data_IF_775906311990
#
_entry.id   IF_775906311990
#
_cell.length_a   1.000
_cell.length_b   1.000
_cell.length_c   1.000
_cell.angle_alpha   90.00
_cell.angle_beta   90.00
_cell.angle_gamma   90.00
#
_symmetry.space_group_name_H-M   'P 1'
#
loop_
_entity.id
_entity.type
_entity.pdbx_description
1 polymer ?
#
# COMPACT_ATOMS: atom_id res chain seq x y z
N UNK A 1 11.57 -0.80 9.12
CA UNK A 1 12.33 -0.11 7.86
C UNK A 1 11.44 -0.06 6.58
N UNK A 2 10.45 1.22 6.23
CA UNK A 2 9.34 1.20 5.13
C UNK A 2 10.18 1.54 3.79
N UNK A 3 9.82 0.63 2.87
CA UNK A 3 9.79 1.01 1.74
C UNK A 3 8.33 1.17 0.66
N UNK A 4 8.52 2.15 -0.17
CA UNK A 4 7.56 2.74 -0.60
C UNK A 4 7.86 2.99 -2.23
N UNK A 5 7.17 3.00 -3.31
CA UNK A 5 6.56 2.09 -3.32
C UNK A 5 7.78 1.07 -3.67
N UNK A 6 7.50 -0.29 -2.94
CA UNK A 6 8.82 -1.38 -3.47
C UNK A 6 8.83 -2.00 -5.09
N UNK A 7 8.09 -1.82 -5.89
CA UNK A 7 8.09 -1.92 -7.30
C UNK A 7 8.92 -0.91 -8.06
N UNK A 8 9.02 0.15 -7.48
CA UNK A 8 10.13 1.18 -8.35
C UNK A 8 11.67 0.63 -7.79
N UNK A 9 11.96 -0.44 -7.31
CA UNK A 9 13.28 -0.49 -7.49
C UNK A 9 13.56 -1.30 -8.84
N UNK A 10 14.57 -0.60 -9.19
CA UNK A 10 15.68 -1.29 -10.15
C UNK A 10 16.17 -3.03 -9.72
N UNK A 11 16.56 -2.96 -10.93
CA UNK A 11 16.94 -4.75 -10.26
C UNK A 11 18.52 -4.94 -9.43
N UNK A 12 19.27 -4.00 -9.54
CA UNK A 12 20.35 -3.79 -8.40
C UNK A 12 19.86 -3.68 -6.93
N UNK A 13 19.38 -2.30 -6.38
CA UNK A 13 18.37 -2.04 -5.51
C UNK A 13 17.87 -3.37 -4.95
N UNK A 14 16.77 -4.16 -5.70
CA UNK A 14 16.51 -5.02 -5.55
C UNK A 14 16.74 -6.18 -4.98
N UNK A 15 18.07 -6.94 -5.94
CA UNK A 15 18.59 -7.89 -4.85
C UNK A 15 19.92 -7.40 -4.03
N UNK A 16 20.51 -6.37 -4.00
CA UNK A 16 21.03 -5.74 -2.60
C UNK A 16 20.04 -6.03 -1.38
N UNK A 17 18.52 -5.41 -1.74
CA UNK A 17 17.26 -5.52 -0.34
C UNK A 17 17.46 -7.20 0.13
N UNK A 18 17.20 -7.73 -1.12
CA UNK A 18 17.17 -9.70 -0.87
C UNK A 18 18.61 -9.73 0.57
N UNK A 19 20.07 -9.47 0.24
CA UNK A 19 20.54 -10.16 1.36
C UNK A 19 20.46 -9.40 2.76
N UNK A 20 19.60 -8.05 3.03
CA UNK A 20 19.10 -7.85 4.16
C UNK A 20 17.77 -8.74 4.37
N UNK A 21 16.97 -9.16 3.63
CA UNK A 21 15.89 -9.28 4.08
C UNK A 21 16.34 -11.12 4.56
N UNK A 22 16.95 -11.97 4.32
CA UNK A 22 17.64 -12.89 4.22
C UNK A 22 18.07 -12.97 5.68
N UNK A 23 19.10 -12.26 5.55
CA UNK A 23 19.81 -11.86 7.27
C UNK A 23 19.16 -11.17 7.97
N UNK A 24 18.61 -10.46 8.43
CA UNK A 24 17.43 -9.19 8.88
C UNK A 24 19.07 -9.04 9.88
N UNK A 25 19.25 -7.61 10.32
CA UNK A 25 19.68 -7.31 11.55
C UNK A 25 18.96 -7.33 12.62
N UNK A 26 19.46 -7.54 13.51
CA UNK A 26 18.51 -7.74 15.40
C UNK A 26 17.49 -6.72 15.46
N UNK A 27 16.62 -7.34 15.78
CA UNK A 27 15.11 -6.48 16.26
C UNK A 27 14.90 -5.54 14.97
N UNK A 28 14.99 -6.17 13.70
CA UNK A 28 14.59 -5.16 12.78
C UNK A 28 13.34 -5.82 11.77
N UNK A 29 12.63 -5.06 11.95
CA UNK A 29 11.04 -5.60 10.71
C UNK A 29 10.99 -4.78 9.67
N UNK A 30 11.18 -5.50 8.20
CA UNK A 30 11.03 -4.51 7.01
C UNK A 30 9.41 -4.65 6.94
N UNK A 31 8.87 -3.56 6.15
CA UNK A 31 7.28 -3.22 5.83
C UNK A 31 7.78 -2.76 4.09
N UNK A 32 7.63 -3.68 3.26
CA UNK A 32 6.99 -3.05 1.92
C UNK A 32 5.85 -2.96 1.85
N UNK A 33 6.09 -1.71 1.26
CA UNK A 33 3.96 -1.61 0.62
C UNK A 33 4.52 -1.16 -1.18
N UNK A 34 3.67 -2.19 -1.69
CA UNK A 34 3.71 -2.19 -3.39
C UNK A 34 1.81 -1.88 -3.54
N UNK A 35 1.37 -0.77 -4.59
CA UNK A 35 0.41 -1.34 -5.58
C UNK A 35 0.18 -2.32 -6.33
N UNK A 36 1.32 -2.88 -7.06
CA UNK A 36 1.02 -4.37 -7.53
C UNK A 36 1.78 -5.21 -7.55
N UNK A 37 1.62 -6.50 -6.37
CA UNK A 37 2.32 -7.46 -6.38
C UNK A 37 2.97 -7.87 -7.59
N UNK A 38 2.36 -8.10 -8.63
CA UNK A 38 2.99 -8.96 -9.84
C UNK A 38 3.85 -8.11 -10.57
N UNK A 39 4.09 -6.88 -9.68
CA UNK A 39 5.63 -6.08 -10.32
C UNK A 39 7.04 -6.71 -9.13
N UNK A 40 6.63 -6.83 -8.30
CA UNK A 40 7.73 -7.20 -7.52
C UNK A 40 8.48 -8.68 -8.09
N UNK A 41 10.03 -8.38 -7.66
CA UNK A 41 10.24 -9.70 -8.00
C UNK A 41 9.77 -11.08 -7.35
N UNK A 42 10.04 -12.01 -8.00
CA UNK A 42 9.11 -13.40 -7.18
C UNK A 42 10.40 -13.73 -5.88
N UNK A 43 11.88 -13.22 -5.77
CA UNK A 43 12.83 -13.96 -4.80
C UNK A 43 12.27 -12.92 -3.84
N UNK A 44 11.77 -11.69 -3.92
CA UNK A 44 11.33 -10.63 -2.63
C UNK A 44 10.14 -11.44 -2.25
N UNK A 45 9.06 -11.96 -2.77
CA UNK A 45 7.54 -12.23 -2.38
C UNK A 45 7.96 -13.62 -1.86
N UNK A 46 8.90 -14.29 -2.10
CA UNK A 46 9.40 -15.36 -1.30
C UNK A 46 10.24 -15.48 -0.04
N UNK A 47 10.19 -14.25 -0.05
CA UNK A 47 11.35 -13.70 1.46
C UNK A 47 10.39 -13.26 2.87
N UNK A 48 8.77 -12.32 1.87
CA UNK A 48 8.06 -11.76 2.48
C UNK A 48 6.57 -12.12 3.12
N UNK A 49 6.21 -12.16 4.57
CA UNK A 49 4.72 -12.14 4.25
C UNK A 49 3.81 -11.34 3.66
N UNK A 50 3.04 -11.68 2.50
CA UNK A 50 2.01 -11.08 1.77
C UNK A 50 0.69 -10.86 2.50
N UNK A 51 0.61 -9.07 2.79
CA UNK A 51 -0.74 -9.04 3.75
C UNK A 51 -1.31 -8.20 2.34
N UNK A 52 -2.47 -8.68 2.16
CA UNK A 52 -3.13 -8.14 1.54
C UNK A 52 -4.22 -6.71 1.83
N UNK A 53 -4.02 -5.24 1.89
CA UNK A 53 -5.11 -4.25 2.19
C UNK A 53 -6.35 -4.35 1.58
N UNK A 54 -7.02 -4.42 2.18
CA UNK A 54 -8.20 -4.30 1.29
C UNK A 54 -8.81 -3.73 1.50
N UNK A 55 -9.87 -2.76 0.63
CA UNK A 55 -10.76 -1.41 1.22
C UNK A 55 -11.78 -1.77 1.97
N UNK A 56 -11.79 -0.65 2.75
CA UNK A 56 -13.01 -0.96 3.28
C UNK A 56 -14.38 -0.85 2.79
N UNK A 57 -15.35 -1.52 3.40
CA UNK A 57 -16.87 -1.58 3.30
C UNK A 57 -16.97 -0.40 2.71
N UNK A 58 -18.44 -0.34 1.45
CA UNK A 58 -18.43 1.40 1.50
C UNK A 58 -19.36 1.78 2.14
N UNK A 59 -19.93 1.49 3.24
CA UNK A 59 -20.54 2.07 4.37
C UNK A 59 -19.99 2.75 5.06
N UNK A 60 -18.45 1.96 5.27
CA UNK A 60 -17.76 2.81 6.28
C UNK A 60 -16.77 3.64 5.85
N UNK A 61 -16.33 3.63 4.92
CA UNK A 61 -15.75 4.70 3.87
C UNK A 61 -16.32 5.62 3.98
N UNK A 62 -17.80 6.07 3.49
CA UNK A 62 -19.02 7.00 3.45
C UNK A 62 -19.04 7.48 4.98
N UNK A 63 -19.49 6.32 5.62
CA UNK A 63 -19.73 7.42 7.07
C UNK A 63 -18.15 7.69 7.83
N UNK A 64 -16.77 6.99 7.59
CA UNK A 64 -15.69 8.30 7.54
C UNK A 64 -15.51 9.69 6.87
N UNK A 65 -15.64 9.71 4.82
CA UNK A 65 -15.54 10.86 4.53
C UNK A 65 -16.55 11.83 4.87
N UNK A 66 -17.87 11.43 5.50
CA UNK A 66 -18.73 12.48 6.22
C UNK A 66 -17.81 12.85 7.20
N UNK A 67 -17.43 12.09 7.82
CA UNK A 67 -16.72 12.30 9.48
C UNK A 67 -15.74 13.75 8.84
N UNK A 68 -14.40 13.66 7.91
CA UNK A 68 -14.04 14.17 7.52
C UNK A 68 -14.81 15.74 6.27
N UNK A 69 -15.87 15.43 6.23
CA UNK A 69 -16.51 16.33 6.16
C UNK A 69 -16.57 16.88 4.58
N UNK A 70 -16.04 16.14 3.98
CA UNK A 70 -15.91 15.93 2.62
C UNK A 70 -17.22 15.87 1.77
N UNK A 71 -17.94 16.99 1.08
CA UNK A 71 -19.12 16.94 0.11
C UNK A 71 -18.67 16.23 -0.85
N UNK A 72 -20.19 16.09 -1.32
CA UNK A 72 -20.05 14.77 -2.30
C UNK A 72 -19.70 13.32 -2.65
N UNK A 73 -19.22 13.22 -1.15
CA UNK A 73 -19.06 12.11 -0.88
C UNK A 73 -18.68 10.65 -1.23
N UNK A 74 -19.94 10.31 -2.18
CA UNK A 74 -20.10 9.11 -2.43
C UNK A 74 -19.82 9.23 -4.37
N UNK A 75 -19.80 10.81 -4.88
CA UNK A 75 -19.23 10.75 -5.91
C UNK A 75 -17.76 10.74 -5.90
N UNK A 76 -16.96 10.94 -5.10
CA UNK A 76 -15.31 10.72 -5.09
C UNK A 76 -15.21 9.78 -4.99
N UNK A 77 -15.44 8.78 -3.72
CA UNK A 77 -15.69 7.41 -3.27
C UNK A 77 -15.81 6.50 -4.67
N UNK A 78 -16.95 6.89 -5.47
CA UNK A 78 -16.82 6.09 -6.99
C UNK A 78 -16.10 5.82 -7.55
N UNK A 79 -15.35 7.63 -7.76
CA UNK A 79 -14.39 7.74 -8.55
C UNK A 79 -12.80 7.49 -8.67
N UNK A 80 -13.20 7.08 -7.21
CA UNK A 80 -11.30 6.93 -6.61
C UNK A 80 -11.64 4.85 -6.39
N UNK A 81 -12.45 4.50 -7.51
CA UNK A 81 -13.00 3.21 -7.21
C UNK A 81 -13.08 2.65 -5.23
N UNK A 82 -13.46 3.02 -4.81
CA UNK A 82 -14.18 2.84 -3.36
C UNK A 82 -12.43 3.42 -2.54
N UNK A 83 -11.89 4.34 -2.61
CA UNK A 83 -10.35 4.41 -1.82
C UNK A 83 -10.79 5.50 -0.98
N UNK A 84 -11.14 5.29 0.27
CA UNK A 84 -11.75 6.93 1.36
C UNK A 84 -10.54 7.85 0.93
N UNK A 85 -9.73 7.46 1.64
CA UNK A 85 -8.32 8.48 1.67
C UNK A 85 -8.34 9.52 0.57
N UNK A 86 -8.07 8.68 -1.10
CA UNK A 86 -7.76 9.19 -2.02
C UNK A 86 -9.14 10.13 -2.25
N UNK A 87 -10.25 9.54 -2.03
CA UNK A 87 -11.34 10.65 -2.52
C UNK A 87 -11.78 11.81 -1.60
N UNK A 88 -11.21 11.90 -0.17
CA UNK A 88 -10.71 13.07 0.44
C UNK A 88 -9.68 13.73 0.02
N UNK A 89 -8.89 13.21 -0.56
CA UNK A 89 -7.64 14.25 -1.26
C UNK A 89 -8.35 14.91 -2.46
N UNK A 90 -8.84 14.21 -3.18
CA UNK A 90 -9.50 14.94 -4.45
C UNK A 90 -10.51 15.39 -4.49
N UNK A 91 -11.41 15.90 -3.17
CA UNK A 91 -12.36 16.87 -2.91
C UNK A 91 -12.02 18.03 -2.23
N UNK A 92 -10.34 18.00 -2.27
CA UNK A 92 -10.30 19.71 -1.41
C UNK A 92 -9.39 20.39 -2.61
#
# INVERSE_FOLDING_TARGET
IVLYPAEALNIPAANALLKSLEEPAKDTVFILVCHSIDKLLPTILSRCHKFALSLPEHAQAMDWLRQQGVADADVWLAQQGGAPLAAKEMAQ
#
